data_IF_508806321482
#
_entry.id   IF_508806321482
#
_cell.length_a   1.000
_cell.length_b   1.000
_cell.length_c   1.000
_cell.angle_alpha   90.00
_cell.angle_beta   90.00
_cell.angle_gamma   90.00
#
_symmetry.space_group_name_H-M   'P 1'
#
loop_
_entity.id
_entity.type
_entity.pdbx_description
1 polymer ?
#
# COMPACT_ATOMS: atom_id res chain seq x y z
N UNK A 1 19.64 -10.96 -10.04
CA UNK A 1 19.58 -10.99 -11.65
C UNK A 1 18.12 -12.13 -12.36
N UNK A 2 18.37 -13.72 -11.72
CA UNK A 2 17.66 -14.51 -12.85
C UNK A 2 15.52 -14.58 -12.52
N UNK A 3 15.76 -14.42 -11.15
CA UNK A 3 14.30 -13.69 -10.73
C UNK A 3 13.79 -12.97 -12.14
N UNK A 4 14.32 -11.73 -12.17
CA UNK A 4 13.73 -10.37 -12.75
C UNK A 4 13.69 -10.78 -14.27
N UNK A 5 15.29 -11.54 -15.13
CA UNK A 5 14.74 -12.09 -16.38
C UNK A 5 13.87 -12.88 -16.37
N UNK A 6 13.53 -14.16 -15.59
CA UNK A 6 12.64 -14.79 -15.45
C UNK A 6 10.97 -14.05 -16.21
N UNK A 7 10.89 -13.43 -14.86
CA UNK A 7 9.76 -12.48 -14.92
C UNK A 7 9.38 -11.74 -16.04
N UNK A 8 10.79 -11.35 -16.74
CA UNK A 8 10.54 -10.54 -17.95
C UNK A 8 9.72 -11.22 -18.84
N UNK A 9 10.63 -12.38 -19.34
CA UNK A 9 10.41 -13.72 -20.36
C UNK A 9 8.78 -14.01 -20.01
N UNK A 10 8.62 -14.55 -19.00
CA UNK A 10 6.84 -14.94 -18.77
C UNK A 10 6.02 -13.79 -18.81
N UNK A 11 6.50 -12.56 -18.42
CA UNK A 11 4.85 -11.06 -18.30
C UNK A 11 4.98 -10.99 -19.24
N UNK A 12 6.35 -10.57 -19.99
CA UNK A 12 6.10 -9.61 -21.31
C UNK A 12 6.87 -10.21 -22.34
N UNK A 13 7.10 -11.95 -22.50
CA UNK A 13 7.75 -12.45 -23.41
C UNK A 13 8.88 -11.92 -24.58
N UNK A 14 9.61 -11.46 -23.25
CA UNK A 14 10.85 -10.84 -23.97
C UNK A 14 12.07 -11.78 -23.00
N UNK A 15 13.32 -11.28 -24.54
CA UNK A 15 14.25 -12.64 -23.72
C UNK A 15 15.80 -12.47 -24.26
N UNK A 16 16.80 -12.14 -24.11
CA UNK A 16 17.58 -12.13 -24.75
C UNK A 16 18.09 -10.89 -24.59
N UNK A 17 19.08 -9.83 -25.48
CA UNK A 17 19.63 -8.78 -25.07
C UNK A 17 18.63 -7.68 -25.04
N UNK A 18 17.05 -7.92 -25.54
CA UNK A 18 16.01 -6.84 -25.05
C UNK A 18 15.91 -7.07 -23.78
N UNK A 19 15.97 -8.36 -23.13
CA UNK A 19 15.58 -8.81 -22.16
C UNK A 19 16.72 -7.65 -20.71
N UNK A 20 17.84 -7.79 -21.37
CA UNK A 20 19.24 -7.44 -20.38
C UNK A 20 19.28 -5.99 -20.87
N UNK A 21 18.62 -5.37 -22.01
CA UNK A 21 18.85 -4.19 -21.34
C UNK A 21 17.90 -3.02 -20.73
N UNK A 22 16.70 -4.05 -20.78
CA UNK A 22 15.41 -3.98 -20.05
C UNK A 22 15.99 -3.87 -18.52
N UNK A 23 16.57 -4.81 -17.76
CA UNK A 23 16.82 -5.29 -16.76
C UNK A 23 18.12 -4.30 -16.37
N UNK A 24 18.48 -3.53 -17.36
CA UNK A 24 19.58 -2.27 -16.66
C UNK A 24 18.86 -1.13 -16.52
N UNK A 25 17.98 -1.06 -17.66
CA UNK A 25 16.95 0.56 -17.12
C UNK A 25 16.06 -0.40 -15.57
N UNK A 26 15.87 -1.15 -15.67
CA UNK A 26 14.45 -1.14 -14.28
C UNK A 26 15.65 -1.25 -12.81
N UNK A 27 16.44 -1.92 -12.94
CA UNK A 27 17.56 -1.95 -12.02
C UNK A 27 18.04 -0.59 -11.69
N UNK A 28 18.56 0.32 -12.42
CA UNK A 28 18.80 1.62 -12.17
C UNK A 28 17.83 2.31 -11.33
N UNK A 29 16.52 2.46 -12.40
CA UNK A 29 15.62 2.93 -11.99
C UNK A 29 14.96 2.70 -10.23
N UNK A 30 14.91 1.26 -9.78
CA UNK A 30 15.14 0.92 -8.66
C UNK A 30 15.92 0.64 -7.51
N UNK A 31 17.15 1.41 -7.81
CA UNK A 31 18.27 2.17 -7.65
C UNK A 31 19.43 0.27 -6.98
N UNK A 32 19.01 -0.63 -8.10
CA UNK A 32 19.64 -1.78 -7.53
C UNK A 32 21.31 -1.82 -7.96
N UNK A 33 22.12 -2.45 -7.25
CA UNK A 33 23.48 -2.13 -8.10
C UNK A 33 23.94 -3.89 -8.84
N UNK A 34 24.55 -3.61 -9.27
CA UNK A 34 25.03 -4.86 -10.21
C UNK A 34 25.83 -5.79 -8.92
N UNK A 35 26.11 -5.47 -7.93
CA UNK A 35 26.11 -6.45 -6.51
C UNK A 35 25.37 -7.07 -5.67
N UNK A 36 24.49 -6.47 -6.03
CA UNK A 36 23.20 -6.71 -5.56
C UNK A 36 22.21 -7.78 -6.46
N UNK A 37 22.31 -8.06 -7.69
CA UNK A 37 22.09 -8.52 -8.74
C UNK A 37 22.48 -10.08 -8.53
N UNK A 38 23.89 -10.14 -7.88
CA UNK A 38 24.74 -11.36 -7.66
C UNK A 38 24.16 -12.10 -6.39
N UNK A 39 23.60 -11.18 -5.85
CA UNK A 39 23.49 -11.79 -4.09
C UNK A 39 22.55 -12.36 -3.97
N UNK A 40 22.27 -13.77 -2.99
CA UNK A 40 21.25 -14.34 -2.40
C UNK A 40 20.50 -13.65 -1.51
N UNK A 41 18.55 -14.08 -1.64
CA UNK A 41 17.95 -13.39 -1.16
C UNK A 41 18.25 -13.27 0.59
N UNK A 42 18.56 -14.49 0.97
CA UNK A 42 19.24 -14.37 2.40
C UNK A 42 20.31 -13.03 3.01
N UNK A 43 20.57 -12.46 2.02
CA UNK A 43 22.04 -11.61 1.96
C UNK A 43 21.78 -10.11 1.69
N UNK A 44 19.74 -10.42 1.14
CA UNK A 44 19.82 -8.63 1.37
C UNK A 44 18.85 -8.21 2.51
N UNK A 45 18.97 -6.79 2.47
CA UNK A 45 18.11 -5.94 3.54
C UNK A 45 16.56 -6.17 3.07
N UNK A 46 16.22 -5.56 4.24
CA UNK A 46 14.32 -5.59 3.79
C UNK A 46 14.10 -4.41 2.54
N UNK A 47 14.81 -3.60 2.83
CA UNK A 47 14.70 -2.52 1.10
C UNK A 47 14.79 -3.04 0.54
N UNK A 48 16.48 -3.92 0.34
CA UNK A 48 16.72 -4.10 -1.37
C UNK A 48 16.02 -5.13 -1.68
N UNK A 49 15.06 -6.33 -0.52
CA UNK A 49 14.51 -7.13 -1.09
C UNK A 49 12.78 -6.61 -1.62
N UNK A 50 12.46 -5.76 -1.28
CA UNK A 50 11.32 -4.86 -1.63
C UNK A 50 11.49 -4.32 -2.76
N UNK A 51 12.67 -3.35 -3.26
CA UNK A 51 12.94 -2.66 -4.52
C UNK A 51 13.10 -3.96 -5.67
N UNK A 52 13.66 -5.23 -5.36
CA UNK A 52 13.59 -6.51 -6.32
C UNK A 52 12.54 -6.91 -6.25
N UNK A 53 11.21 -6.95 -5.51
CA UNK A 53 10.10 -6.85 -5.49
C UNK A 53 9.66 -6.02 -6.51
N UNK A 54 9.48 -4.82 -6.11
CA UNK A 54 9.08 -3.58 -7.35
C UNK A 54 9.52 -3.62 -8.60
N UNK A 55 11.43 -4.43 -9.23
CA UNK A 55 11.19 -4.72 -10.07
C UNK A 55 10.36 -5.44 -10.74
N UNK A 56 10.29 -6.52 -10.05
CA UNK A 56 9.80 -7.91 -10.59
C UNK A 56 8.38 -7.85 -11.04
N UNK A 57 7.43 -6.73 -10.26
CA UNK A 57 6.33 -6.24 -10.42
C UNK A 57 6.44 -5.08 -11.91
N UNK A 58 7.38 -4.47 -11.76
CA UNK A 58 7.53 -3.80 -13.68
C UNK A 58 7.89 -4.47 -14.71
N UNK A 59 8.40 -5.69 -14.44
CA UNK A 59 8.84 -6.42 -15.32
C UNK A 59 8.15 -7.16 -16.20
N UNK A 60 7.13 -6.87 -16.50
CA UNK A 60 5.86 -6.96 -17.35
C UNK A 60 5.60 -5.74 -18.13
N UNK A 61 5.78 -5.04 -17.88
CA UNK A 61 5.22 -3.51 -17.93
C UNK A 61 4.01 -2.86 -17.85
N UNK A 62 3.54 -3.54 -16.32
CA UNK A 62 1.58 -3.72 -16.11
C UNK A 62 1.37 -2.32 -16.16
N UNK A 63 0.06 -1.97 -16.77
CA UNK A 63 -0.87 -0.59 -16.38
C UNK A 63 -1.49 -0.73 -14.67
N UNK A 64 -1.34 -1.92 -14.24
CA UNK A 64 -1.57 -1.88 -12.78
C UNK A 64 -0.88 -2.64 -11.98
N UNK A 65 -0.16 -2.20 -10.85
CA UNK A 65 0.20 -2.94 -9.93
C UNK A 65 -0.38 -2.73 -8.51
N UNK A 66 -0.86 -3.93 -8.00
CA UNK A 66 -1.58 -4.14 -6.92
C UNK A 66 -0.10 -3.99 -5.41
N UNK A 67 -0.08 -3.30 -4.74
CA UNK A 67 0.66 -3.19 -3.45
C UNK A 67 0.00 -3.39 -2.58
N UNK A 68 0.26 -4.21 -1.59
CA UNK A 68 -0.48 -5.04 -0.25
C UNK A 68 0.57 -5.27 0.71
N UNK A 69 0.46 -4.13 1.55
CA UNK A 69 1.56 -3.87 3.08
C UNK A 69 2.78 -3.58 2.57
N UNK A 70 3.00 -2.69 1.32
CA UNK A 70 4.47 -2.82 0.75
C UNK A 70 5.91 -2.18 1.87
N UNK A 71 5.37 -1.68 2.66
CA UNK A 71 6.12 -0.92 3.51
C UNK A 71 6.25 -1.58 4.96
N UNK A 72 5.34 -1.91 5.28
CA UNK A 72 5.20 -2.95 6.95
C UNK A 72 6.07 -3.53 7.43
N UNK A 73 6.71 -3.66 7.11
CA UNK A 73 8.02 -4.48 7.39
C UNK A 73 9.66 -3.60 7.37
N UNK A 74 9.58 -2.51 6.88
CA UNK A 74 10.88 -0.93 7.04
C UNK A 74 10.63 -0.59 8.20
N UNK A 75 11.78 -0.03 8.31
CA UNK A 75 12.21 1.36 9.18
C UNK A 75 11.17 2.62 8.45
N UNK A 76 11.35 3.86 9.20
CA UNK A 76 10.40 4.52 8.60
C UNK A 76 11.68 5.27 7.79
N UNK A 77 12.87 5.36 7.84
CA UNK A 77 13.74 6.04 6.57
C UNK A 77 14.04 5.23 5.23
N UNK A 78 13.46 3.90 5.45
CA UNK A 78 13.75 3.22 4.24
C UNK A 78 12.12 3.18 3.48
N UNK A 79 10.95 3.07 4.65
CA UNK A 79 9.80 3.15 4.21
C UNK A 79 9.62 4.67 3.11
N UNK A 80 10.01 5.54 3.28
CA UNK A 80 9.76 7.00 2.93
C UNK A 80 10.53 6.69 1.54
N UNK A 81 11.73 6.18 1.77
CA UNK A 81 12.82 5.80 0.46
C UNK A 81 11.82 5.43 -0.71
N UNK A 82 11.15 3.67 -0.49
CA UNK A 82 10.31 3.10 -1.38
C UNK A 82 9.20 3.80 -1.46
N UNK A 83 8.16 4.57 -0.54
CA UNK A 83 7.33 5.43 -0.92
C UNK A 83 7.51 6.07 -2.57
N UNK A 84 8.89 7.20 -2.23
CA UNK A 84 9.16 8.22 -3.11
C UNK A 84 9.33 7.47 -4.93
N UNK A 85 10.18 6.11 -4.41
CA UNK A 85 10.43 5.31 -5.42
C UNK A 85 9.13 4.66 -6.33
N UNK A 86 8.31 4.62 -5.55
CA UNK A 86 6.72 4.25 -6.21
C UNK A 86 6.02 5.47 -6.94
N UNK A 87 5.58 6.50 -6.00
CA UNK A 87 5.25 7.90 -6.64
C UNK A 87 6.44 8.02 -8.45
N UNK A 88 7.85 7.98 -8.31
CA UNK A 88 8.73 8.04 -9.05
C UNK A 88 8.18 7.24 -10.72
N UNK A 89 7.82 5.91 -9.70
CA UNK A 89 7.86 5.08 -11.07
C UNK A 89 6.48 5.15 -11.72
N UNK A 90 5.32 5.37 -10.84
CA UNK A 90 4.02 5.73 -11.38
C UNK A 90 3.44 6.68 -12.09
N UNK A 91 4.40 8.30 -11.90
CA UNK A 91 4.59 9.30 -12.56
C UNK A 91 5.43 9.15 -14.66
N UNK A 92 6.84 8.34 -14.23
CA UNK A 92 7.01 7.83 -15.27
C UNK A 92 6.53 6.50 -16.52
N UNK A 93 5.77 5.66 -15.69
CA UNK A 93 5.31 4.87 -16.74
C UNK A 93 3.71 4.84 -16.69
N UNK A 94 3.15 5.83 -16.17
CA UNK A 94 1.33 6.11 -15.82
C UNK A 94 1.02 4.68 -15.62
N UNK A 95 1.52 4.46 -14.66
CA UNK A 95 0.42 3.03 -13.98
C UNK A 95 -0.14 3.27 -12.96
N UNK A 96 -1.33 2.47 -12.82
CA UNK A 96 -2.29 2.73 -12.07
C UNK A 96 -1.99 1.99 -10.67
N UNK A 97 -2.00 1.72 -9.20
CA UNK A 97 -1.48 1.30 -7.97
C UNK A 97 -3.35 0.94 -7.77
N UNK A 98 -3.49 0.00 -6.65
CA UNK A 98 -4.59 -0.58 -5.76
C UNK A 98 -3.31 -0.67 -4.43
N UNK A 99 -3.01 0.38 -3.26
CA UNK A 99 -2.41 -0.07 -2.38
C UNK A 99 -2.99 0.00 -1.20
N UNK A 100 -2.84 -1.18 -0.50
CA UNK A 100 -3.71 -1.14 0.79
C UNK A 100 -2.29 -1.35 1.82
N UNK A 101 -2.76 -0.55 3.03
CA UNK A 101 -1.93 -0.42 3.89
C UNK A 101 -2.84 -0.04 4.95
N UNK A 102 -2.10 -0.10 6.65
CA UNK A 102 -3.18 0.16 7.75
C UNK A 102 -2.56 1.58 8.46
N UNK A 103 -1.44 1.96 7.88
CA UNK A 103 -0.90 3.55 7.79
C UNK A 103 -1.59 4.16 7.13
N UNK A 104 -2.16 5.07 7.65
CA UNK A 104 -3.13 6.18 7.06
C UNK A 104 -2.22 7.36 6.59
N UNK A 105 -0.94 7.69 6.96
CA UNK A 105 -0.07 8.90 6.72
C UNK A 105 -0.05 8.31 5.38
N UNK A 106 1.08 6.97 5.09
CA UNK A 106 1.35 6.09 3.63
C UNK A 106 0.17 6.69 2.99
N UNK A 107 -0.70 5.90 3.57
CA UNK A 107 -2.15 6.22 2.64
C UNK A 107 -2.91 7.56 1.93
N UNK A 108 -2.47 8.89 3.02
CA UNK A 108 -2.67 9.85 2.17
C UNK A 108 -1.23 10.34 1.58
N UNK A 109 -0.23 10.14 1.71
CA UNK A 109 1.24 10.60 0.49
C UNK A 109 0.67 9.99 -0.83
N UNK A 110 0.12 9.06 -0.61
CA UNK A 110 0.28 8.14 -2.38
C UNK A 110 -1.05 7.86 -2.81
N UNK A 111 -2.19 8.14 -2.38
CA UNK A 111 -3.30 8.14 -2.35
C UNK A 111 -4.28 9.32 -3.06
N UNK A 112 -4.96 9.03 -4.36
CA UNK A 112 -5.66 10.10 -5.12
C UNK A 112 -6.99 9.64 -4.35
N UNK A 113 -7.28 8.10 -4.38
CA UNK A 113 -8.65 8.12 -3.75
C UNK A 113 -8.20 6.85 -2.96
N UNK A 114 -9.33 6.53 -1.32
CA UNK A 114 -9.43 5.69 -1.14
C UNK A 114 -10.79 5.25 -0.82
N UNK A 115 -10.36 3.72 -0.23
CA UNK A 115 -11.67 2.81 0.43
C UNK A 115 -11.35 2.49 1.91
N UNK A 116 -12.52 2.31 2.53
CA UNK A 116 -11.83 2.46 3.73
C UNK A 116 -13.17 0.84 4.13
N UNK A 117 -12.31 -0.14 4.26
CA UNK A 117 -12.89 -1.55 4.62
C UNK A 117 -12.76 -2.09 5.75
N UNK A 118 -14.18 -2.21 6.43
CA UNK A 118 -14.15 -3.25 8.10
C UNK A 118 -14.88 -4.50 7.70
N UNK A 119 -14.37 -5.46 8.45
CA UNK A 119 -14.71 -6.79 7.99
C UNK A 119 -14.46 -7.39 6.50
N UNK A 120 -13.77 -6.87 5.60
CA UNK A 120 -14.09 -7.22 4.01
C UNK A 120 -15.21 -6.31 3.29
N UNK A 121 -16.09 -5.45 3.74
CA UNK A 121 -16.97 -4.82 3.62
C UNK A 121 -16.25 -3.02 3.49
N UNK A 122 -16.58 -2.82 2.49
CA UNK A 122 -16.80 -1.41 1.81
C UNK A 122 -17.21 -0.13 2.70
N UNK A 123 -16.85 0.73 3.95
CA UNK A 123 -17.45 1.57 4.43
C UNK A 123 -17.40 3.05 3.64
N UNK A 124 -16.57 2.95 3.14
CA UNK A 124 -16.79 4.60 3.19
C UNK A 124 -15.53 4.77 1.47
N UNK A 125 -15.89 4.92 0.32
CA UNK A 125 -14.61 5.40 -1.00
C UNK A 125 -14.91 7.00 -1.18
N UNK A 126 -13.66 8.02 -1.91
CA UNK A 126 -13.73 9.40 -1.82
C UNK A 126 -12.57 9.45 -2.29
N UNK A 127 -12.72 10.61 -2.71
CA UNK A 127 -11.18 11.77 -2.96
C UNK A 127 -10.38 11.65 -1.85
N UNK A 128 -9.06 11.64 -1.71
CA UNK A 128 -7.74 11.56 -0.15
C UNK A 128 -8.11 12.23 0.49
N UNK A 129 -8.48 14.00 -0.14
CA UNK A 129 -8.65 15.04 1.04
C UNK A 129 -10.09 14.82 1.58
N UNK A 130 -11.39 14.47 0.91
CA UNK A 130 -12.61 14.13 1.69
C UNK A 130 -12.64 13.26 2.17
N UNK A 131 -12.01 11.93 2.42
CA UNK A 131 -12.27 10.83 3.22
C UNK A 131 -11.04 11.37 4.53
N UNK A 132 -10.24 12.40 4.40
CA UNK A 132 -8.88 12.70 5.31
C UNK A 132 -9.88 13.98 6.20
N UNK A 133 -10.53 14.82 5.28
CA UNK A 133 -11.72 16.16 5.85
C UNK A 133 -12.84 16.16 6.28
N UNK A 134 -13.41 14.86 6.09
CA UNK A 134 -14.64 14.49 6.34
C UNK A 134 -16.28 15.48 5.74
N UNK A 135 -17.32 15.06 6.24
CA UNK A 135 -17.63 14.30 7.34
C UNK A 135 -17.11 12.63 6.82
N UNK A 136 -17.50 11.90 7.87
CA UNK A 136 -16.98 10.47 8.20
C UNK A 136 -17.86 9.49 8.19
N UNK A 137 -17.50 8.14 7.74
CA UNK A 137 -17.97 7.10 8.61
C UNK A 137 -17.56 6.77 9.98
N UNK A 138 -18.48 6.40 10.89
CA UNK A 138 -17.86 6.40 12.42
C UNK A 138 -16.38 5.67 13.01
N UNK A 139 -16.26 4.28 12.04
CA UNK A 139 -15.09 3.45 11.56
C UNK A 139 -13.85 4.61 10.81
N UNK A 140 -14.13 5.25 10.08
CA UNK A 140 -12.84 6.24 9.19
C UNK A 140 -13.09 7.08 10.39
N UNK A 141 -13.73 8.07 11.14
CA UNK A 141 -13.71 9.15 12.29
C UNK A 141 -12.34 8.39 13.32
N UNK A 142 -13.36 7.47 13.88
CA UNK A 142 -12.20 6.55 14.73
C UNK A 142 -10.76 6.40 14.22
N UNK A 143 -10.65 5.87 12.93
CA UNK A 143 -8.79 5.38 12.57
C UNK A 143 -8.28 6.81 12.46
N UNK A 144 -9.07 8.11 11.84
CA UNK A 144 -8.31 9.16 11.67
C UNK A 144 -8.14 9.87 13.26
N UNK A 145 -8.76 9.51 14.36
CA UNK A 145 -8.62 9.84 15.44
C UNK A 145 -7.10 9.91 15.90
N UNK A 146 -7.17 8.36 15.60
CA UNK A 146 -6.04 7.66 16.29
C UNK A 146 -4.58 7.83 15.60
N UNK A 147 -4.55 8.98 14.05
CA UNK A 147 -3.40 9.20 13.88
C UNK A 147 -2.17 10.19 14.42
N UNK A 148 -1.19 9.90 15.13
CA UNK A 148 -0.90 11.30 15.64
C UNK A 148 -0.35 12.10 14.89
N UNK A 149 -0.70 13.41 15.69
CA UNK A 149 -0.74 14.53 15.01
C UNK A 149 0.81 15.78 15.72
N UNK A 150 1.35 16.03 14.78
CA UNK A 150 2.28 17.23 15.20
C UNK A 150 2.08 18.03 16.28
N UNK A 151 1.08 19.05 15.33
CA UNK A 151 0.52 20.08 16.18
C UNK A 151 -0.42 20.52 17.27
N UNK A 152 -0.79 18.55 17.62
CA UNK A 152 -1.71 18.21 18.79
C UNK A 152 -2.79 18.67 18.96
N UNK A 153 -3.22 18.88 17.82
CA UNK A 153 -4.97 19.18 17.32
C UNK A 153 -5.83 19.52 18.60
N UNK A 154 -5.41 18.50 19.46
CA UNK A 154 -6.57 18.19 20.74
C UNK A 154 -7.53 17.29 20.34
N UNK A 155 -7.70 16.99 19.02
CA UNK A 155 -8.82 15.88 18.71
C UNK A 155 -8.62 14.35 19.84
N UNK A 156 -9.75 14.07 20.48
CA UNK A 156 -10.02 12.99 21.35
C UNK A 156 -10.05 11.95 20.77
N UNK A 157 -9.00 11.25 20.98
CA UNK A 157 -8.81 9.92 20.34
C UNK A 157 -9.99 9.20 20.77
N UNK A 158 -10.64 8.62 19.54
CA UNK A 158 -11.95 7.79 19.52
C UNK A 158 -11.54 6.45 19.83
N UNK A 159 -11.59 5.74 21.46
CA UNK A 159 -12.02 4.20 21.76
C UNK A 159 -13.00 3.40 21.33
N UNK A 160 -12.67 2.72 20.14
CA UNK A 160 -13.42 2.12 20.06
C UNK A 160 -13.59 0.77 21.15
N UNK A 161 -14.85 0.50 21.26
CA UNK A 161 -15.41 -0.17 22.73
C UNK A 161 -16.03 -1.98 22.12
N UNK A 162 -15.61 -2.51 22.86
CA UNK A 162 -16.14 -4.17 22.13
C UNK A 162 -14.97 -4.93 21.08
N UNK A 163 -15.71 -6.35 21.19
CA UNK A 163 -13.99 -7.10 20.46
C UNK A 163 -14.77 -6.47 19.19
N UNK A 164 -13.54 -7.13 17.64
CA UNK A 164 -13.80 -7.02 16.53
C UNK A 164 -14.38 -8.36 16.11
N UNK A 165 -15.96 -8.39 15.43
CA UNK A 165 -17.11 -9.38 15.02
C UNK A 165 -15.97 -10.56 14.41
N UNK A 166 -16.42 -11.76 14.52
CA UNK A 166 -15.50 -12.66 13.24
C UNK A 166 -16.31 -12.21 12.06
N UNK A 167 -15.08 -12.02 10.69
CA UNK A 167 -15.54 -12.10 9.66
C UNK A 167 -16.39 -13.25 8.85
N UNK A 168 -16.62 -14.45 9.44
CA UNK A 168 -16.96 -15.58 8.92
C UNK A 168 -18.28 -15.59 9.24
N UNK A 169 -18.33 -14.49 10.52
CA UNK A 169 -20.04 -14.49 11.06
C UNK A 169 -20.36 -12.93 11.20
N UNK A 170 -20.14 -11.93 10.06
CA UNK A 170 -20.53 -10.68 10.29
C UNK A 170 -21.72 -10.02 11.02
N UNK A 171 -22.16 -9.04 11.66
CA UNK A 171 -23.48 -8.83 12.47
C UNK A 171 -24.46 -8.39 11.16
N UNK A 172 -25.70 -8.73 11.38
CA UNK A 172 -26.88 -8.41 10.55
C UNK A 172 -26.86 -6.59 10.42
N UNK A 173 -27.26 -6.46 9.43
CA UNK A 173 -27.20 -4.82 8.73
C UNK A 173 -26.10 -4.06 8.92
N UNK A 174 -25.66 -3.13 9.67
CA UNK A 174 -24.50 -2.42 9.45
C UNK A 174 -23.44 -3.42 9.99
N UNK A 175 -22.10 -3.80 9.40
CA UNK A 175 -21.21 -4.22 10.09
C UNK A 175 -19.85 -3.77 11.24
N UNK A 176 -20.65 -2.77 11.37
CA UNK A 176 -19.65 -1.85 12.63
C UNK A 176 -20.13 -1.70 13.49
N UNK A 177 -21.99 -2.16 13.66
CA UNK A 177 -23.13 -1.44 14.39
C UNK A 177 -21.98 -1.36 15.50
N UNK A 178 -21.98 -3.13 15.75
CA UNK A 178 -21.34 -3.05 17.84
C UNK A 178 -20.48 -2.38 18.21
N UNK A 179 -19.58 -1.64 17.40
CA UNK A 179 -18.67 -0.70 17.92
C UNK A 179 -19.12 1.01 17.29
N UNK A 180 -20.26 0.65 16.61
CA UNK A 180 -20.06 2.39 16.46
C UNK A 180 -21.01 3.22 17.36
N UNK A 181 -20.43 4.51 17.61
CA UNK A 181 -21.18 5.10 19.09
C UNK A 181 -22.27 6.09 18.49
N UNK A 182 -22.40 6.01 17.27
CA UNK A 182 -23.94 6.78 16.60
C UNK A 182 -24.99 5.05 16.14
N UNK A 183 -24.61 4.09 16.84
CA UNK A 183 -25.52 2.89 16.43
C UNK A 183 -27.21 3.32 16.49
N UNK A 184 -28.20 3.34 15.05
CA UNK A 184 -29.60 3.78 15.35
C UNK A 184 -30.28 1.68 15.24
N UNK A 185 -31.36 1.77 15.79
CA UNK A 185 -32.32 0.64 15.60
C UNK A 185 -32.02 0.29 13.94
N UNK A 186 -32.15 0.88 13.04
CA UNK A 186 -32.10 0.66 11.43
C UNK A 186 -30.54 -0.22 11.55
N UNK A 187 -29.64 0.29 12.10
CA UNK A 187 -28.63 -0.28 11.57
C UNK A 187 -28.52 -1.79 11.72
#
# INVERSE_FOLDING_TARGET
RRILLRSMRKLAGIGGEAAEARLRDLTARVRLTERTLTQKPAQLSGGLKQRVAIARAFAGDPKLVVCDEPTSALDVSVQAAILNLLVELQAERRVAYVFISHDLGVVRYISDRIAVLYLGRLQEIGAADVVFDGPHHPYTEALLSAVPTIDGDGRDRIRLEGDIPSAASPPSGCVFRTRCRHVLPAC
#
